data_IF_354871096443
#
_entry.id   IF_354871096443
#
_cell.length_a   1.000
_cell.length_b   1.000
_cell.length_c   1.000
_cell.angle_alpha   90.00
_cell.angle_beta   90.00
_cell.angle_gamma   90.00
#
_symmetry.space_group_name_H-M   'P 1'
#
loop_
_entity.id
_entity.type
_entity.pdbx_description
1 polymer ?
#
# COMPACT_ATOMS: atom_id res chain seq x y z
N UNK A 1 7.29 14.82 -2.00
CA UNK A 1 8.44 15.56 -1.61
C UNK A 1 8.23 17.42 -1.12
N UNK A 2 8.31 17.65 -2.81
CA UNK A 2 8.53 19.41 -2.63
C UNK A 2 7.40 20.06 -1.86
N UNK A 3 6.00 19.43 -1.90
CA UNK A 3 4.97 20.19 -1.11
C UNK A 3 5.74 20.14 0.67
N UNK A 4 6.45 19.30 1.16
CA UNK A 4 6.46 18.94 2.47
C UNK A 4 8.02 19.96 2.36
N UNK A 5 9.03 19.77 1.37
CA UNK A 5 10.62 20.54 1.82
C UNK A 5 9.98 22.04 1.54
N UNK A 6 8.73 22.55 1.10
CA UNK A 6 8.53 24.20 1.19
C UNK A 6 7.57 24.50 2.74
N UNK A 7 6.99 23.46 2.96
CA UNK A 7 6.58 23.54 4.20
C UNK A 7 7.73 23.27 5.71
N UNK A 8 8.63 22.92 5.56
CA UNK A 8 9.68 22.55 6.46
C UNK A 8 10.29 23.80 6.87
N UNK A 9 11.10 24.86 6.67
CA UNK A 9 10.93 26.00 6.94
C UNK A 9 10.27 27.01 8.27
N UNK A 10 8.81 27.10 8.15
CA UNK A 10 7.93 27.38 8.72
C UNK A 10 7.47 26.47 9.70
N UNK A 11 7.70 25.53 9.70
CA UNK A 11 7.81 24.19 10.70
C UNK A 11 8.52 24.65 11.84
N UNK A 12 9.75 24.44 11.36
CA UNK A 12 10.84 25.57 11.92
C UNK A 12 10.71 26.42 12.84
N UNK A 13 10.73 27.51 12.28
CA UNK A 13 10.37 28.52 12.76
C UNK A 13 9.25 28.39 14.02
N UNK A 14 8.56 27.53 13.67
CA UNK A 14 7.25 27.34 15.10
C UNK A 14 7.85 26.90 15.96
N UNK A 15 9.04 26.01 15.86
CA UNK A 15 9.13 25.15 16.89
C UNK A 15 8.42 23.46 16.74
N UNK A 16 7.74 23.20 15.69
CA UNK A 16 6.58 22.56 15.62
C UNK A 16 5.93 22.19 14.17
N UNK A 17 5.77 20.83 14.49
CA UNK A 17 5.14 20.23 12.72
C UNK A 17 4.92 19.04 12.84
N UNK A 18 3.85 18.37 12.02
CA UNK A 18 3.52 17.06 12.18
C UNK A 18 3.01 16.30 10.49
N UNK A 19 3.94 16.05 10.31
CA UNK A 19 3.59 15.62 8.73
C UNK A 19 2.80 13.57 8.52
N UNK A 20 1.95 13.55 8.36
CA UNK A 20 1.17 12.53 7.81
C UNK A 20 1.44 12.26 6.22
N UNK A 21 2.34 11.36 6.14
CA UNK A 21 2.44 10.63 4.48
C UNK A 21 1.58 9.24 4.40
N UNK A 22 0.71 9.55 3.36
CA UNK A 22 -0.13 7.84 2.77
C UNK A 22 0.43 7.50 2.34
N UNK A 23 1.58 6.37 2.30
CA UNK A 23 2.04 5.49 1.43
C UNK A 23 0.78 4.17 1.16
N UNK A 24 1.59 3.42 0.80
CA UNK A 24 0.63 1.60 0.86
C UNK A 24 1.62 0.45 1.11
N UNK A 25 0.45 -0.06 1.40
CA UNK A 25 0.99 -1.77 1.95
C UNK A 25 1.92 -2.47 1.09
N UNK A 26 1.77 -1.90 -0.13
CA UNK A 26 2.30 -2.57 -1.66
C UNK A 26 3.45 -2.05 -1.57
N UNK A 27 4.27 -1.28 -0.65
CA UNK A 27 5.96 -1.61 0.01
C UNK A 27 6.44 -2.03 0.79
N UNK A 28 5.47 -2.92 1.71
CA UNK A 28 5.81 -3.39 2.50
C UNK A 28 5.97 -5.13 1.88
N UNK A 29 4.71 -5.18 0.83
CA UNK A 29 4.64 -6.61 0.29
C UNK A 29 4.70 -6.59 -1.12
N UNK A 30 5.36 -5.83 -1.61
CA UNK A 30 5.92 -5.82 -2.94
C UNK A 30 4.92 -6.28 -4.43
N UNK A 31 3.82 -6.16 -4.64
CA UNK A 31 2.67 -7.48 -5.28
C UNK A 31 3.48 -6.81 -6.67
N UNK A 32 3.47 -7.89 -7.24
CA UNK A 32 3.79 -7.63 -9.36
C UNK A 32 2.36 -6.83 -9.68
N UNK A 33 3.09 -6.85 -10.87
CA UNK A 33 2.34 -5.51 -11.72
C UNK A 33 1.90 -4.40 -10.92
N UNK A 34 2.45 -3.69 -9.97
CA UNK A 34 2.70 -2.89 -9.56
C UNK A 34 4.00 -1.59 -9.24
N UNK A 35 4.81 -2.66 -10.11
CA UNK A 35 6.17 -1.80 -9.61
C UNK A 35 6.83 -0.19 -9.85
N UNK A 36 6.29 0.46 -11.00
CA UNK A 36 5.96 1.58 -10.91
C UNK A 36 5.18 2.53 -9.56
N UNK A 37 4.31 2.01 -9.49
CA UNK A 37 3.20 2.49 -7.86
C UNK A 37 3.93 2.48 -7.26
N UNK A 38 4.40 0.87 -6.87
CA UNK A 38 5.19 1.11 -5.22
C UNK A 38 6.45 1.59 -5.44
N UNK A 39 7.74 1.64 -6.37
CA UNK A 39 8.71 2.56 -6.62
C UNK A 39 8.74 4.16 -6.15
N UNK A 40 7.07 4.33 -6.44
CA UNK A 40 7.00 5.92 -6.39
C UNK A 40 6.66 5.92 -4.64
N UNK A 41 6.12 5.04 -4.01
CA UNK A 41 5.61 5.58 -2.81
C UNK A 41 6.90 4.42 -2.12
N UNK A 42 7.89 3.87 -1.99
CA UNK A 42 9.35 3.48 -1.49
C UNK A 42 10.10 4.60 -1.59
N UNK A 43 9.86 5.44 -2.81
CA UNK A 43 10.51 6.57 -3.06
C UNK A 43 9.95 8.16 -1.59
N UNK A 44 8.58 7.69 -1.32
CA UNK A 44 8.30 8.95 -0.55
C UNK A 44 8.84 7.96 0.75
N UNK A 45 8.80 7.08 1.27
CA UNK A 45 9.18 6.49 1.95
C UNK A 45 10.83 6.52 2.94
N UNK A 46 11.77 6.23 1.63
CA UNK A 46 12.86 6.49 1.71
C UNK A 46 12.93 7.74 2.12
N UNK A 47 12.36 8.75 1.20
CA UNK A 47 12.75 10.04 1.89
C UNK A 47 12.10 10.63 3.36
N UNK A 48 11.34 10.13 3.62
CA UNK A 48 10.43 9.91 5.01
C UNK A 48 10.94 9.97 6.23
N UNK A 49 11.94 8.80 6.30
CA UNK A 49 12.37 7.88 6.98
C UNK A 49 13.82 8.59 7.38
N UNK A 50 14.78 9.61 5.87
CA UNK A 50 16.08 10.25 6.18
C UNK A 50 15.67 11.77 6.61
N UNK A 51 14.79 12.41 6.31
CA UNK A 51 14.49 13.36 6.65
C UNK A 51 13.83 13.88 8.09
N UNK A 52 12.85 12.74 8.53
CA UNK A 52 12.57 12.52 9.80
C UNK A 52 13.15 12.50 10.95
N UNK A 53 15.12 12.21 10.93
CA UNK A 53 15.67 12.02 11.66
C UNK A 53 16.56 13.02 11.19
N UNK A 54 16.83 13.99 10.56
CA UNK A 54 17.40 15.46 10.18
C UNK A 54 16.48 16.52 11.06
N UNK A 55 15.04 16.35 10.92
CA UNK A 55 14.44 17.45 11.61
C UNK A 55 13.67 17.11 13.14
N UNK A 56 13.89 15.92 13.66
CA UNK A 56 13.56 15.46 15.30
C UNK A 56 13.55 16.45 16.32
N UNK A 57 15.08 17.09 16.06
CA UNK A 57 15.11 18.22 16.86
C UNK A 57 14.59 19.60 16.57
N UNK A 58 13.97 19.56 15.24
CA UNK A 58 13.53 20.81 15.23
C UNK A 58 11.52 20.81 15.93
N UNK A 59 11.60 19.69 16.49
CA UNK A 59 9.71 19.27 16.72
C UNK A 59 9.59 19.18 16.17
N UNK A 60 9.71 18.62 14.66
CA UNK A 60 8.93 17.93 13.22
C UNK A 60 8.88 16.43 13.68
N UNK A 61 7.63 16.11 13.43
CA UNK A 61 7.63 14.57 13.41
C UNK A 61 6.35 13.97 11.90
N UNK A 62 6.94 12.93 12.11
CA UNK A 62 6.29 12.28 10.61
C UNK A 62 5.43 10.78 10.97
N UNK A 63 4.49 10.87 10.13
CA UNK A 63 3.53 9.75 10.56
C UNK A 63 3.97 9.30 8.92
N UNK A 64 4.30 7.34 8.92
CA UNK A 64 3.89 6.82 7.27
C UNK A 64 2.53 5.85 7.48
N UNK A 65 1.40 6.04 6.55
CA UNK A 65 0.43 5.17 6.92
C UNK A 65 0.70 4.26 5.70
N UNK A 66 1.14 3.08 5.71
CA UNK A 66 0.91 2.09 4.79
C UNK A 66 -0.43 1.37 4.19
N UNK A 67 -0.94 2.55 3.71
CA UNK A 67 -2.65 2.04 3.89
C UNK A 67 -3.02 1.05 2.84
N UNK A 68 -3.67 0.06 3.76
CA UNK A 68 -4.25 -0.92 2.88
C UNK A 68 -4.98 -0.50 1.63
N UNK A 69 -5.70 -1.85 1.16
CA UNK A 69 -6.19 -1.38 0.18
C UNK A 69 -7.87 -0.48 0.75
N UNK A 70 -7.93 0.40 0.21
CA UNK A 70 -8.95 1.09 0.23
C UNK A 70 -10.28 0.89 -0.71
N UNK A 71 -11.62 0.95 -0.62
CA UNK A 71 -12.58 0.56 -1.75
C UNK A 71 -13.38 2.13 -2.12
N UNK A 72 -12.47 2.52 -2.83
CA UNK A 72 -12.86 3.51 -3.67
C UNK A 72 -13.20 3.62 -4.99
N UNK A 73 -14.08 4.61 -5.69
CA UNK A 73 -14.45 4.51 -7.39
C UNK A 73 -13.43 4.34 -8.46
N UNK A 74 -12.05 4.09 -8.01
CA UNK A 74 -11.08 4.05 -8.64
C UNK A 74 -10.42 2.73 -9.26
N UNK A 75 -11.01 1.67 -7.66
CA UNK A 75 -10.20 0.29 -7.67
C UNK A 75 -11.55 -0.51 -8.73
N UNK A 76 -12.85 -0.24 -8.49
CA UNK A 76 -14.18 -0.55 -8.76
C UNK A 76 -13.92 -1.74 -10.06
N UNK A 77 -13.40 -1.11 -11.05
CA UNK A 77 -13.06 -1.56 -12.54
C UNK A 77 -12.36 -3.26 -12.44
N UNK A 78 -11.50 -3.10 -11.64
CA UNK A 78 -10.47 -4.19 -11.20
C UNK A 78 -10.96 -5.46 -10.53
N UNK A 79 -11.83 -6.26 -11.39
CA UNK A 79 -12.89 -7.55 -10.24
C UNK A 79 -11.68 -8.12 -9.33
N UNK A 80 -10.70 -8.11 -9.66
CA UNK A 80 -9.52 -9.05 -8.96
C UNK A 80 -9.19 -8.63 -6.87
N UNK A 81 -9.74 -6.93 -7.05
CA UNK A 81 -9.70 -6.62 -5.58
C UNK A 81 -11.25 -6.99 -5.06
N UNK A 82 -12.17 -7.57 -5.62
CA UNK A 82 -12.73 -7.90 -4.89
C UNK A 82 -12.78 -9.17 -3.97
N UNK A 83 -12.00 -10.00 -3.79
CA UNK A 83 -11.20 -10.96 -3.16
C UNK A 83 -10.34 -10.92 -2.07
N UNK A 84 -10.45 -9.68 -2.20
CA UNK A 84 -9.13 -9.27 -1.36
C UNK A 84 -9.60 -8.49 -0.42
N UNK A 85 -9.48 -8.36 1.35
CA UNK A 85 -9.83 -7.47 2.30
C UNK A 85 -9.52 -6.10 1.74
N UNK A 86 -10.40 -5.31 1.84
CA UNK A 86 -10.63 -3.92 1.78
C UNK A 86 -11.45 -3.12 3.28
N UNK A 87 -10.75 -1.66 3.50
CA UNK A 87 -11.36 -1.04 4.01
C UNK A 87 -11.93 0.14 3.14
N UNK A 88 -13.30 0.45 4.22
CA UNK A 88 -14.10 1.62 3.87
C UNK A 88 -13.14 2.77 3.58
N UNK A 89 -13.72 4.09 2.74
CA UNK A 89 -13.33 5.58 2.89
C UNK A 89 -12.92 5.83 4.32
N UNK A 90 -14.36 5.73 4.62
CA UNK A 90 -14.67 6.05 6.03
C UNK A 90 -13.58 5.66 7.34
N UNK A 91 -13.14 4.44 7.03
CA UNK A 91 -12.30 3.65 7.90
C UNK A 91 -10.92 4.09 7.66
N UNK A 92 -10.68 4.53 6.29
CA UNK A 92 -9.44 5.32 5.72
C UNK A 92 -8.99 6.57 6.85
N UNK A 93 -10.10 7.51 6.20
CA UNK A 93 -10.21 8.57 7.24
C UNK A 93 -9.77 8.59 8.40
N UNK A 94 -10.52 7.90 9.51
CA UNK A 94 -10.32 7.48 10.84
C UNK A 94 -8.71 6.92 10.87
N UNK A 95 -7.39 6.02 10.15
CA UNK A 95 -6.44 5.73 10.42
C UNK A 95 -5.60 7.45 9.88
N UNK A 96 -5.75 8.62 9.30
CA UNK A 96 -5.64 9.90 9.21
C UNK A 96 -5.52 10.54 9.97
N UNK A 97 -6.95 10.38 10.91
CA UNK A 97 -7.04 11.04 11.85
C UNK A 97 -6.35 10.76 13.50
N UNK A 98 -5.82 9.38 12.92
CA UNK A 98 -5.49 8.67 14.34
C UNK A 98 -4.32 9.24 13.81
N UNK A 99 -3.21 8.88 12.77
CA UNK A 99 -1.90 9.32 12.34
C UNK A 99 -1.83 11.05 13.29
N UNK A 100 -2.97 12.17 12.98
CA UNK A 100 -2.59 13.41 13.19
C UNK A 100 -2.84 13.29 15.32
N UNK A 101 -3.82 12.79 15.53
CA UNK A 101 -3.83 12.33 16.70
C UNK A 101 -2.88 11.79 17.74
N UNK A 102 -2.24 10.86 17.39
CA UNK A 102 -0.92 9.72 18.55
C UNK A 102 0.16 9.95 17.55
N UNK A 103 0.43 10.70 16.40
CA UNK A 103 1.45 11.02 15.95
C UNK A 103 2.37 9.86 15.90
N UNK A 104 2.32 8.78 15.52
CA UNK A 104 3.31 7.10 15.78
C UNK A 104 4.16 7.22 14.51
N UNK A 105 5.29 6.64 15.00
CA UNK A 105 6.13 6.59 13.48
C UNK A 105 5.34 6.23 12.18
N UNK A 106 4.71 5.19 12.58
CA UNK A 106 4.05 4.27 11.52
C UNK A 106 2.80 3.97 11.43
N UNK A 107 1.86 3.90 10.78
CA UNK A 107 0.17 3.06 10.75
C UNK A 107 0.65 1.57 9.86
N UNK A 108 0.60 0.37 10.29
CA UNK A 108 0.90 -0.55 9.69
C UNK A 108 -0.34 -1.45 10.41
N UNK A 109 -0.50 -2.27 9.04
CA UNK A 109 -1.21 -3.87 8.79
C UNK A 109 -0.57 -5.01 9.37
N UNK A 110 -1.11 -5.87 10.24
CA UNK A 110 -0.47 -6.98 10.44
C UNK A 110 -0.25 -7.72 9.17
N UNK A 111 -0.56 -8.01 8.28
CA UNK A 111 -0.10 -8.21 6.80
C UNK A 111 0.58 -7.85 6.13
N UNK A 112 1.01 -6.13 6.27
CA UNK A 112 2.09 -5.58 5.52
C UNK A 112 3.36 -6.14 6.46
N UNK A 113 3.43 -5.75 7.84
CA UNK A 113 4.94 -5.93 8.55
C UNK A 113 5.09 -7.34 8.66
N UNK A 114 4.34 -8.20 8.00
CA UNK A 114 4.27 -9.54 8.25
C UNK A 114 5.44 -10.16 6.91
N UNK A 115 4.62 -9.56 5.97
CA UNK A 115 5.25 -9.24 4.72
C UNK A 115 6.71 -8.60 4.53
N UNK A 116 6.90 -7.50 4.98
CA UNK A 116 7.91 -6.88 5.40
C UNK A 116 9.02 -7.34 5.68
N UNK A 117 8.94 -8.18 7.26
CA UNK A 117 9.97 -8.90 7.96
C UNK A 117 9.99 -10.07 7.36
N UNK A 118 9.40 -10.77 6.59
CA UNK A 118 9.29 -12.40 5.69
C UNK A 118 10.70 -11.73 4.33
N UNK A 119 10.34 -10.71 3.57
CA UNK A 119 11.09 -9.85 2.61
C UNK A 119 12.45 -9.69 3.00
N UNK A 120 12.71 -9.04 3.99
CA UNK A 120 13.87 -9.19 5.07
C UNK A 120 14.68 -10.35 5.29
N UNK A 121 14.04 -11.37 5.91
CA UNK A 121 14.50 -12.56 6.85
C UNK A 121 15.08 -13.58 5.32
N UNK A 122 14.11 -13.43 4.31
CA UNK A 122 13.96 -15.13 3.05
C UNK A 122 13.62 -14.22 2.33
N UNK A 123 13.79 -13.30 1.26
CA UNK A 123 13.83 -12.78 -0.03
C UNK A 123 13.04 -13.51 -1.27
N UNK A 124 14.36 -14.40 -1.15
CA UNK A 124 14.30 -15.73 -2.24
C UNK A 124 12.59 -16.95 -2.28
N UNK A 125 12.00 -16.87 -0.98
CA UNK A 125 11.21 -17.52 -0.70
C UNK A 125 10.36 -16.45 -1.07
N UNK A 126 10.05 -15.17 -0.90
CA UNK A 126 8.60 -14.01 -0.94
C UNK A 126 8.92 -13.73 -2.75
N UNK A 127 9.88 -13.96 -3.37
CA UNK A 127 10.25 -13.76 -4.89
C UNK A 127 9.18 -15.34 -5.38
N UNK A 128 9.16 -16.10 -5.10
CA UNK A 128 8.82 -17.49 -5.64
C UNK A 128 6.99 -17.70 -5.34
N UNK A 129 7.18 -16.76 -3.71
CA UNK A 129 5.48 -16.65 -3.70
C UNK A 129 4.72 -15.59 -4.68
N UNK A 130 5.57 -14.71 -4.82
CA UNK A 130 4.87 -13.66 -5.60
C UNK A 130 4.57 -13.37 -6.72
N UNK A 131 6.12 -14.51 -7.40
CA UNK A 131 5.85 -15.24 -8.75
C UNK A 131 5.07 -16.27 -9.06
N UNK A 132 4.30 -17.17 -8.25
CA UNK A 132 3.02 -18.06 -8.22
C UNK A 132 2.19 -16.96 -7.97
N UNK A 133 1.98 -16.22 -7.45
CA UNK A 133 0.91 -15.40 -7.29
C UNK A 133 0.58 -14.16 -9.02
N UNK A 134 1.72 -13.93 -9.82
CA UNK A 134 1.92 -13.12 -10.60
C UNK A 134 1.37 -14.37 -11.90
N UNK A 135 1.66 -15.54 -11.60
CA UNK A 135 1.25 -16.57 -12.85
C UNK A 135 -0.61 -17.17 -12.57
N UNK A 136 -1.38 -16.76 -11.25
CA UNK A 136 -2.09 -17.05 -11.06
C UNK A 136 -2.95 -15.95 -11.15
N UNK A 137 -2.74 -14.29 -11.18
CA UNK A 137 -3.73 -13.60 -11.39
C UNK A 137 -3.29 -13.19 -12.44
N UNK A 138 -4.54 -13.11 -13.10
CA UNK A 138 -4.26 -12.41 -14.90
C UNK A 138 -3.71 -10.76 -14.20
N UNK A 139 -3.83 -10.08 -15.80
CA UNK A 139 -3.68 -8.37 -15.89
C UNK A 139 -5.28 -8.44 -16.09
N UNK A 140 -5.46 -7.22 -15.13
CA UNK A 140 -6.85 -6.72 -14.99
C UNK A 140 -7.13 -6.17 -16.34
N UNK A 141 -8.60 -6.23 -17.03
CA UNK A 141 -8.77 -5.50 -18.29
C UNK A 141 -8.29 -3.98 -18.08
N UNK A 142 -8.57 -3.28 -16.79
CA UNK A 142 -7.99 -1.47 -16.94
C UNK A 142 -6.52 -1.77 -17.37
N UNK A 143 -5.65 -2.89 -17.26
CA UNK A 143 -4.18 -2.75 -17.40
C UNK A 143 -4.06 -2.91 -19.04
N UNK A 144 -5.19 -3.89 -19.86
CA UNK A 144 -5.28 -3.98 -20.98
C UNK A 144 -6.00 -2.83 -21.80
N UNK A 145 -6.16 -1.65 -21.62
CA UNK A 145 -6.74 -0.82 -21.96
C UNK A 145 -8.06 -1.05 -22.80
N UNK A 146 -8.98 -2.01 -22.53
CA UNK A 146 -10.30 -2.57 -22.73
C UNK A 146 -11.23 -2.01 -22.34
N UNK A 147 -12.12 -1.24 -23.03
CA UNK A 147 -13.17 -0.51 -22.66
C UNK A 147 -14.31 -1.13 -22.51
N UNK A 148 -14.71 -2.79 -22.63
CA UNK A 148 -15.77 -3.13 -22.72
C UNK A 148 -15.59 -4.38 -21.38
N UNK A 149 -16.18 -4.26 -20.27
CA UNK A 149 -16.08 -5.12 -19.28
C UNK A 149 -16.88 -7.08 -19.52
N UNK A 150 -17.44 -7.07 -20.70
CA UNK A 150 -17.83 -8.06 -21.57
C UNK A 150 -17.17 -9.30 -21.94
N UNK A 151 -15.54 -9.02 -22.33
CA UNK A 151 -14.51 -9.62 -23.57
C UNK A 151 -13.63 -10.17 -22.10
N UNK A 152 -14.06 -9.99 -20.91
CA UNK A 152 -12.68 -10.35 -20.21
C UNK A 152 -13.11 -11.31 -19.51
N UNK A 153 -12.52 -12.10 -20.24
CA UNK A 153 -11.88 -13.27 -20.09
C UNK A 153 -12.28 -15.00 -19.40
N UNK A 154 -12.53 -16.34 -20.43
CA UNK A 154 -12.59 -16.93 -19.97
C UNK A 154 -11.65 -17.49 -18.72
N UNK A 155 -11.77 -17.34 -17.51
CA UNK A 155 -11.01 -17.96 -16.71
C UNK A 155 -10.49 -19.32 -16.88
N UNK A 156 -9.10 -19.57 -16.49
CA UNK A 156 -8.58 -21.13 -16.93
C UNK A 156 -8.89 -21.72 -15.56
N UNK A 157 -9.21 -23.63 -16.12
CA UNK A 157 -9.50 -23.92 -14.59
C UNK A 157 -8.55 -23.94 -13.62
N UNK A 158 -7.50 -24.20 -13.47
CA UNK A 158 -6.91 -23.91 -12.01
C UNK A 158 -7.08 -22.27 -11.29
N UNK A 159 -7.52 -21.64 -11.99
CA UNK A 159 -7.88 -20.12 -11.57
C UNK A 159 -9.32 -20.23 -10.52
N UNK A 160 -10.25 -21.14 -11.09
CA UNK A 160 -11.67 -21.95 -10.95
C UNK A 160 -10.94 -22.15 -9.45
N UNK A 161 -10.40 -23.52 -9.46
CA UNK A 161 -10.15 -24.37 -8.24
C UNK A 161 -9.12 -23.43 -7.07
N UNK A 162 -8.39 -22.58 -7.54
CA UNK A 162 -7.76 -21.72 -6.49
C UNK A 162 -8.68 -20.54 -5.78
N UNK A 163 -9.50 -20.05 -6.56
CA UNK A 163 -10.37 -19.29 -6.02
C UNK A 163 -11.59 -20.26 -5.09
N UNK A 164 -11.85 -21.21 -5.39
CA UNK A 164 -12.87 -22.23 -4.57
C UNK A 164 -12.00 -22.45 -2.91
N UNK A 165 -10.98 -22.32 -2.97
CA UNK A 165 -9.68 -22.60 -1.79
C UNK A 165 -10.36 -21.29 -1.00
N UNK A 166 -9.65 -20.33 -1.75
CA UNK A 166 -9.47 -18.92 -1.02
C UNK A 166 -11.23 -18.67 -0.39
N UNK A 167 -12.10 -19.01 -1.37
CA UNK A 167 -13.33 -18.64 -0.48
C UNK A 167 -13.45 -19.27 1.16
N UNK A 168 -12.73 -20.25 1.57
CA UNK A 168 -13.24 -21.13 2.90
C UNK A 168 -12.65 -20.17 3.97
N UNK A 169 -11.56 -19.00 4.08
CA UNK A 169 -11.37 -18.50 5.15
C UNK A 169 -12.04 -17.63 5.37
N UNK A 170 -13.18 -17.32 6.44
CA UNK A 170 -13.69 -16.52 7.05
C UNK A 170 -12.87 -16.27 8.40
N UNK A 171 -12.86 -14.95 8.87
CA UNK A 171 -11.79 -14.50 10.03
C UNK A 171 -12.85 -13.12 10.27
#
# INVERSE_FOLDING_TARGET
IKMVMALLPHMRERGFGHVVNVSSIGVQTNPPRFSAYVASKSALDAWTRVVSSEVIGDGISFTTIHMPLVRTPMIAPTKLYDHFPTISPEEAGDLICEALRARPKEINTRLGTAGEVLHALAPKAMDQILHMAYKVFPDSAASKGQKDPAEAEKASMEQIAMANIMKGVHW
#
